data_IF_009583696010
#
_entry.id   IF_009583696010
#
_cell.length_a   1.000
_cell.length_b   1.000
_cell.length_c   1.000
_cell.angle_alpha   90.00
_cell.angle_beta   90.00
_cell.angle_gamma   90.00
#
_symmetry.space_group_name_H-M   'P 1'
#
loop_
_entity.id
_entity.type
_entity.pdbx_description
1 polymer ?
#
# COMPACT_ATOMS: atom_id res chain seq x y z
N UNK A 1 -14.12 18.40 -97.02
CA UNK A 1 -14.34 19.73 -95.56
C UNK A 1 -16.01 18.82 -94.63
N UNK A 2 -15.22 18.02 -93.83
CA UNK A 2 -16.15 17.66 -93.27
C UNK A 2 -15.24 16.48 -91.82
N UNK A 3 -15.67 16.54 -90.70
CA UNK A 3 -15.39 15.93 -89.30
C UNK A 3 -13.83 16.63 -88.48
N UNK A 4 -14.41 18.17 -88.34
CA UNK A 4 -13.95 18.85 -87.19
C UNK A 4 -15.01 19.05 -85.94
N UNK A 5 -16.06 19.42 -86.20
CA UNK A 5 -17.22 19.81 -85.64
C UNK A 5 -17.82 18.62 -84.36
N UNK A 6 -17.78 17.11 -84.24
CA UNK A 6 -17.87 16.28 -83.10
C UNK A 6 -17.42 16.39 -82.25
N UNK A 7 -15.87 16.60 -82.37
CA UNK A 7 -14.70 16.05 -81.46
C UNK A 7 -14.40 17.51 -80.25
N UNK A 8 -15.12 18.86 -80.80
CA UNK A 8 -15.16 19.85 -79.95
C UNK A 8 -16.01 19.74 -78.67
N UNK A 9 -17.38 18.92 -79.04
CA UNK A 9 -18.44 18.91 -78.38
C UNK A 9 -18.52 17.85 -77.16
N UNK A 10 -17.56 16.79 -77.45
CA UNK A 10 -17.30 15.33 -76.49
C UNK A 10 -16.47 15.87 -75.58
N UNK A 11 -15.30 16.69 -76.36
CA UNK A 11 -14.61 17.50 -75.09
C UNK A 11 -15.29 18.08 -74.07
N UNK A 12 -16.00 19.65 -74.66
CA UNK A 12 -16.45 20.33 -73.85
C UNK A 12 -17.51 19.42 -72.85
N UNK A 13 -18.62 18.23 -73.09
CA UNK A 13 -19.36 17.65 -72.61
C UNK A 13 -18.37 16.69 -71.20
N UNK A 14 -17.00 16.26 -71.96
CA UNK A 14 -16.00 15.48 -70.88
C UNK A 14 -15.63 16.39 -70.21
N UNK A 15 -15.65 17.36 -70.43
CA UNK A 15 -14.92 18.90 -69.53
C UNK A 15 -16.11 19.19 -68.01
N UNK A 16 -17.18 19.16 -68.78
CA UNK A 16 -18.24 19.55 -67.80
C UNK A 16 -19.09 18.13 -67.25
N UNK A 17 -18.98 17.15 -67.85
CA UNK A 17 -18.82 16.11 -66.65
C UNK A 17 -18.13 15.60 -65.35
N UNK A 18 -16.23 16.08 -66.02
CA UNK A 18 -15.55 15.83 -65.04
C UNK A 18 -16.02 17.24 -64.39
N UNK A 19 -16.29 18.42 -64.73
CA UNK A 19 -16.56 19.58 -63.47
C UNK A 19 -17.60 19.04 -62.74
N UNK A 20 -18.26 18.31 -63.13
CA UNK A 20 -19.96 17.83 -62.34
C UNK A 20 -19.53 16.85 -61.30
N UNK A 21 -18.67 16.38 -61.62
CA UNK A 21 -17.94 14.98 -60.68
C UNK A 21 -17.40 15.61 -59.67
N UNK A 22 -16.21 16.76 -60.06
CA UNK A 22 -15.54 17.26 -59.15
C UNK A 22 -16.50 17.91 -58.06
N UNK A 23 -17.33 19.15 -58.59
CA UNK A 23 -18.07 19.34 -57.50
C UNK A 23 -19.55 18.42 -56.89
N UNK A 24 -19.69 17.11 -57.34
CA UNK A 24 -20.51 16.04 -56.70
C UNK A 24 -19.38 15.65 -55.34
N UNK A 25 -17.56 15.83 -55.93
CA UNK A 25 -16.72 15.32 -54.79
C UNK A 25 -16.70 16.33 -53.53
N UNK A 26 -17.32 17.66 -53.59
CA UNK A 26 -17.44 18.72 -52.56
C UNK A 26 -19.08 18.94 -51.95
N UNK A 27 -19.39 17.47 -51.35
CA UNK A 27 -20.53 17.66 -50.31
C UNK A 27 -19.48 17.69 -48.96
N UNK A 28 -19.30 19.16 -48.54
CA UNK A 28 -18.76 19.63 -47.53
C UNK A 28 -19.53 18.90 -46.40
N UNK A 29 -18.77 17.77 -45.82
CA UNK A 29 -19.34 17.24 -44.36
C UNK A 29 -19.88 18.38 -43.45
N UNK A 30 -20.50 18.51 -43.21
CA UNK A 30 -21.46 20.07 -42.76
C UNK A 30 -20.33 19.70 -41.62
N UNK A 31 -19.46 20.98 -41.46
CA UNK A 31 -18.75 21.24 -40.11
C UNK A 31 -19.88 22.02 -39.21
N UNK A 32 -19.65 20.99 -38.42
CA UNK A 32 -20.39 21.60 -37.05
C UNK A 32 -19.16 22.31 -36.16
N UNK A 33 -19.77 22.58 -34.74
CA UNK A 33 -19.17 23.18 -33.87
C UNK A 33 -19.48 21.90 -32.85
N UNK A 34 -18.57 21.82 -31.87
CA UNK A 34 -18.63 20.96 -30.60
C UNK A 34 -18.52 21.60 -29.29
N UNK A 35 -18.95 22.39 -29.12
CA UNK A 35 -18.28 22.54 -27.59
C UNK A 35 -18.68 21.64 -26.26
N UNK A 36 -17.46 21.42 -25.63
CA UNK A 36 -17.88 20.51 -24.34
C UNK A 36 -17.31 21.04 -23.16
N UNK A 37 -18.22 21.10 -22.15
CA UNK A 37 -18.04 21.65 -20.84
C UNK A 37 -17.85 20.49 -19.84
N UNK A 38 -16.70 20.91 -19.23
CA UNK A 38 -15.84 19.87 -17.98
C UNK A 38 -16.52 20.49 -16.57
N UNK A 39 -16.91 19.61 -16.11
CA UNK A 39 -17.15 19.96 -14.66
C UNK A 39 -16.70 19.41 -13.00
N UNK A 40 -16.79 19.35 -12.49
CA UNK A 40 -16.48 18.64 -10.87
C UNK A 40 -17.84 18.03 -10.33
N UNK A 41 -17.74 16.84 -10.33
CA UNK A 41 -19.19 16.15 -10.13
C UNK A 41 -19.92 16.80 -8.85
N UNK A 42 -19.33 16.94 -7.47
CA UNK A 42 -19.60 17.24 -6.34
C UNK A 42 -20.04 19.27 -6.14
N UNK A 43 -18.98 20.26 -7.10
CA UNK A 43 -19.18 20.96 -6.61
C UNK A 43 -19.88 21.98 -7.51
N UNK A 44 -19.79 21.43 -9.02
CA UNK A 44 -20.34 22.06 -10.39
C UNK A 44 -19.37 23.22 -10.58
N UNK A 45 -18.50 23.10 -10.46
CA UNK A 45 -17.51 24.15 -10.59
C UNK A 45 -16.60 23.44 -12.03
N UNK A 46 -16.37 24.62 -12.78
CA UNK A 46 -15.58 24.43 -13.97
C UNK A 46 -14.10 23.74 -13.47
N UNK A 47 -13.63 22.85 -14.85
CA UNK A 47 -12.41 22.28 -13.85
C UNK A 47 -11.24 22.80 -15.33
N UNK A 48 -10.56 23.74 -14.95
CA UNK A 48 -9.56 24.31 -16.14
C UNK A 48 -8.11 23.67 -16.00
N UNK A 49 -8.07 23.22 -17.60
CA UNK A 49 -6.44 22.44 -17.55
C UNK A 49 -7.44 21.34 -18.37
N UNK A 50 -8.19 20.84 -17.99
CA UNK A 50 -8.81 19.20 -18.03
C UNK A 50 -8.55 19.28 -19.46
N UNK A 51 -7.74 17.95 -19.95
CA UNK A 51 -7.67 17.24 -21.39
C UNK A 51 -8.79 16.92 -21.79
N UNK A 52 -9.50 17.64 -22.97
CA UNK A 52 -10.69 16.81 -24.10
C UNK A 52 -10.02 16.23 -25.56
N UNK A 53 -10.47 14.68 -25.27
CA UNK A 53 -9.99 14.31 -26.34
C UNK A 53 -11.52 13.59 -26.95
N UNK A 54 -11.34 13.84 -28.55
CA UNK A 54 -12.59 13.35 -29.20
C UNK A 54 -11.96 12.03 -29.96
N UNK A 55 -12.59 10.95 -30.43
CA UNK A 55 -11.99 10.15 -31.20
C UNK A 55 -12.79 9.56 -32.03
N UNK A 56 -12.88 9.56 -33.50
CA UNK A 56 -13.67 9.14 -34.60
C UNK A 56 -13.29 9.35 -35.82
N UNK A 57 -13.79 9.49 -36.81
CA UNK A 57 -13.47 9.94 -38.32
C UNK A 57 -12.34 10.50 -37.91
N UNK A 58 -12.26 11.60 -37.41
CA UNK A 58 -10.98 12.13 -37.12
C UNK A 58 -10.16 12.91 -35.52
N UNK A 59 -9.20 12.80 -35.17
CA UNK A 59 -9.06 12.54 -33.72
C UNK A 59 -8.68 14.05 -33.21
N UNK A 60 -9.35 14.95 -33.05
CA UNK A 60 -9.31 16.40 -32.14
C UNK A 60 -9.05 16.16 -30.58
N UNK A 61 -8.03 17.02 -29.77
CA UNK A 61 -7.97 17.05 -28.15
C UNK A 61 -7.23 18.60 -28.27
N UNK A 62 -8.03 18.77 -27.09
CA UNK A 62 -7.46 20.56 -26.66
C UNK A 62 -7.67 20.25 -24.74
N UNK A 63 -7.22 21.17 -24.77
CA UNK A 63 -7.52 21.82 -23.21
C UNK A 63 -8.26 22.70 -22.44
N UNK A 64 -9.34 22.64 -21.68
CA UNK A 64 -10.14 23.45 -21.62
C UNK A 64 -9.73 24.79 -20.78
N UNK A 65 -10.19 26.07 -20.86
CA UNK A 65 -9.66 27.08 -20.29
C UNK A 65 -10.26 27.43 -19.14
N UNK A 66 -10.38 28.23 -18.44
CA UNK A 66 -10.13 28.77 -16.69
C UNK A 66 -11.37 28.78 -16.82
N UNK A 67 -12.95 28.77 -17.97
CA UNK A 67 -14.55 28.51 -17.43
C UNK A 67 -14.83 26.74 -17.55
N UNK A 68 -13.55 26.02 -17.83
CA UNK A 68 -13.77 24.24 -18.15
C UNK A 68 -14.03 24.10 -19.31
N UNK A 69 -14.32 25.30 -20.26
CA UNK A 69 -15.02 24.74 -21.46
C UNK A 69 -14.29 24.96 -23.25
N UNK A 70 -14.02 23.58 -23.78
CA UNK A 70 -13.31 24.06 -24.69
C UNK A 70 -14.17 23.89 -26.18
N UNK A 71 -13.80 24.15 -27.25
CA UNK A 71 -14.79 24.48 -28.76
C UNK A 71 -14.01 23.71 -29.96
N UNK A 72 -14.82 22.69 -30.30
CA UNK A 72 -13.79 22.35 -31.72
C UNK A 72 -14.60 22.56 -32.62
N UNK A 73 -14.21 23.43 -33.60
CA UNK A 73 -14.32 23.90 -34.75
C UNK A 73 -14.19 23.03 -35.96
N UNK A 74 -15.14 23.04 -36.90
CA UNK A 74 -15.25 22.16 -38.42
C UNK A 74 -14.92 20.79 -38.14
N UNK A 75 -15.43 20.09 -37.07
CA UNK A 75 -15.51 18.46 -36.87
C UNK A 75 -17.07 18.44 -37.76
N UNK A 76 -16.61 17.33 -38.64
CA UNK A 76 -17.39 16.83 -39.61
C UNK A 76 -18.60 16.14 -39.02
N UNK A 77 -19.80 16.26 -39.34
CA UNK A 77 -20.97 15.50 -38.73
C UNK A 77 -20.73 14.21 -38.51
N UNK A 78 -20.60 13.15 -37.42
CA UNK A 78 -20.68 11.99 -37.16
C UNK A 78 -20.41 11.32 -35.47
N UNK A 79 -20.42 10.45 -35.22
CA UNK A 79 -20.48 9.63 -34.22
C UNK A 79 -19.13 9.16 -33.70
N UNK A 80 -18.55 10.10 -32.62
CA UNK A 80 -17.51 10.32 -32.05
C UNK A 80 -17.62 9.96 -30.50
N UNK A 81 -16.26 9.24 -29.99
CA UNK A 81 -16.17 9.00 -28.55
C UNK A 81 -15.21 10.02 -28.24
N UNK A 82 -16.29 10.47 -26.87
CA UNK A 82 -15.14 11.73 -26.01
C UNK A 82 -14.81 10.69 -24.54
N UNK A 83 -13.90 11.56 -24.29
CA UNK A 83 -12.81 11.12 -23.15
C UNK A 83 -12.39 12.84 -22.62
N UNK A 84 -12.71 12.78 -21.28
CA UNK A 84 -11.96 13.80 -20.73
C UNK A 84 -11.46 13.56 -19.89
N UNK A 85 -9.65 13.74 -19.20
CA UNK A 85 -8.62 14.14 -17.83
C UNK A 85 -8.55 15.19 -17.96
N UNK A 86 -8.05 15.30 -16.38
CA UNK A 86 -7.51 16.35 -15.51
C UNK A 86 -6.97 15.93 -15.01
N UNK A 87 -5.90 16.83 -14.26
CA UNK A 87 -4.76 16.64 -13.25
C UNK A 87 -5.58 16.59 -11.83
N UNK A 88 -5.22 15.43 -11.21
CA UNK A 88 -5.95 14.86 -10.06
C UNK A 88 -7.43 14.22 -10.20
N UNK A 89 -7.60 14.01 -11.52
CA UNK A 89 -9.00 13.67 -11.56
C UNK A 89 -8.82 12.54 -12.41
N UNK A 90 -9.34 11.32 -12.20
CA UNK A 90 -9.56 9.87 -12.80
C UNK A 90 -10.08 10.16 -14.18
N UNK A 91 -9.59 10.10 -15.03
CA UNK A 91 -10.48 9.72 -16.41
C UNK A 91 -11.55 9.15 -16.61
N UNK A 92 -12.40 10.31 -17.06
CA UNK A 92 -14.06 9.87 -17.53
C UNK A 92 -13.92 8.92 -18.68
N UNK A 93 -14.89 7.49 -17.92
CA UNK A 93 -15.53 6.80 -19.18
C UNK A 93 -16.29 7.71 -20.67
N UNK A 94 -15.55 6.71 -21.24
CA UNK A 94 -16.14 7.39 -23.12
C UNK A 94 -17.34 7.42 -22.95
N UNK A 95 -17.73 8.85 -23.73
CA UNK A 95 -18.97 8.92 -23.68
C UNK A 95 -19.24 9.18 -25.43
N UNK A 96 -20.30 8.20 -26.16
CA UNK A 96 -20.55 8.61 -27.32
C UNK A 96 -21.26 9.74 -27.62
N UNK A 97 -21.22 10.41 -28.67
CA UNK A 97 -21.69 11.50 -29.10
C UNK A 97 -22.01 11.60 -30.74
N UNK A 98 -23.06 12.52 -30.91
CA UNK A 98 -23.41 12.59 -32.17
C UNK A 98 -22.79 14.10 -32.53
N UNK A 99 -21.88 14.72 -33.39
CA UNK A 99 -22.20 16.14 -33.34
C UNK A 99 -22.85 16.68 -34.35
N UNK A 100 -23.88 17.32 -34.17
CA UNK A 100 -24.37 18.28 -35.05
C UNK A 100 -24.63 19.53 -34.56
N UNK A 101 -23.75 20.62 -34.21
CA UNK A 101 -23.88 21.64 -33.55
C UNK A 101 -24.19 21.62 -31.83
N UNK A 102 -23.56 20.27 -31.20
CA UNK A 102 -24.15 19.79 -30.08
C UNK A 102 -23.26 20.58 -29.12
N UNK A 103 -23.93 20.97 -27.75
CA UNK A 103 -23.55 21.69 -26.88
C UNK A 103 -23.42 20.06 -25.15
N UNK A 104 -22.35 19.60 -25.39
CA UNK A 104 -22.32 18.49 -24.30
C UNK A 104 -21.41 18.38 -22.76
N UNK A 105 -21.90 18.22 -21.69
CA UNK A 105 -21.07 18.21 -20.44
C UNK A 105 -20.63 17.31 -19.50
N UNK A 106 -19.42 17.27 -19.78
CA UNK A 106 -19.15 16.03 -19.01
C UNK A 106 -18.73 16.41 -18.00
N UNK A 107 -18.88 15.49 -16.80
CA UNK A 107 -18.86 15.48 -15.45
C UNK A 107 -17.20 14.24 -14.64
N UNK A 108 -16.40 15.44 -14.38
CA UNK A 108 -15.64 14.80 -14.39
C UNK A 108 -15.53 14.27 -12.26
N UNK A 109 -15.67 12.82 -11.89
CA UNK A 109 -15.76 12.33 -10.96
C UNK A 109 -14.60 12.77 -10.13
N UNK A 110 -14.60 13.56 -8.89
CA UNK A 110 -13.71 14.49 -7.43
C UNK A 110 -13.19 12.76 -6.82
N UNK A 111 -12.01 13.37 -6.34
CA UNK A 111 -11.58 11.88 -5.32
C UNK A 111 -10.54 12.56 -4.06
N UNK A 112 -10.65 11.21 -3.12
CA UNK A 112 -9.80 12.08 -2.37
C UNK A 112 -9.43 10.68 -1.73
N UNK A 113 -8.07 11.25 -1.57
CA UNK A 113 -6.89 9.73 -1.08
C UNK A 113 -6.63 10.40 0.56
N UNK A 114 -6.46 8.85 1.26
CA UNK A 114 -6.07 9.35 2.73
C UNK A 114 -5.07 7.88 2.36
N UNK A 115 -3.46 8.49 2.90
CA UNK A 115 -2.31 7.49 2.95
C UNK A 115 -1.85 7.69 4.37
N UNK A 116 -1.40 6.90 4.79
CA UNK A 116 0.13 7.90 5.77
C UNK A 116 0.80 6.76 6.03
N UNK A 117 2.15 7.04 6.54
CA UNK A 117 3.45 5.71 7.01
C UNK A 117 3.34 6.56 8.96
N UNK A 118 4.43 5.52 9.26
CA UNK A 118 4.42 5.76 10.55
C UNK A 118 6.05 5.34 10.99
N UNK A 119 6.52 6.10 12.10
CA UNK A 119 7.93 5.72 12.46
C UNK A 119 7.92 5.95 13.78
N UNK A 120 8.60 4.86 14.98
CA UNK A 120 9.61 3.74 14.13
C UNK A 120 8.64 2.42 13.93
N UNK A 121 9.14 1.67 12.85
CA UNK A 121 8.30 0.38 12.60
C UNK A 121 8.02 -0.29 13.72
N UNK A 122 8.95 -0.50 14.43
CA UNK A 122 8.23 -1.23 15.86
C UNK A 122 8.78 -0.52 16.96
N UNK A 123 7.44 0.56 17.48
CA UNK A 123 7.68 1.29 18.44
C UNK A 123 7.63 0.61 19.50
N UNK A 124 7.89 0.49 20.88
CA UNK A 124 8.24 0.17 22.62
C UNK A 124 7.18 1.21 23.18
N UNK A 125 6.64 0.31 24.03
CA UNK A 125 5.47 0.69 25.36
C UNK A 125 6.27 2.33 25.41
N UNK A 126 5.55 3.38 25.77
CA UNK A 126 5.96 4.82 26.62
C UNK A 126 6.84 5.48 25.52
N UNK A 127 7.31 5.07 24.04
CA UNK A 127 8.16 5.54 22.91
C UNK A 127 6.84 6.39 21.94
N UNK A 128 7.32 8.11 21.78
CA UNK A 128 6.40 8.08 21.00
C UNK A 128 6.79 7.86 19.46
N UNK A 129 5.61 7.43 18.77
CA UNK A 129 5.33 6.89 17.52
C UNK A 129 5.20 8.29 16.55
N UNK A 130 5.38 8.44 15.60
CA UNK A 130 5.49 9.82 14.46
C UNK A 130 4.78 9.00 13.24
N UNK A 131 3.77 9.98 12.95
CA UNK A 131 2.31 10.09 11.94
C UNK A 131 2.93 10.63 10.90
N UNK A 132 2.76 10.16 9.61
CA UNK A 132 2.80 11.34 8.33
C UNK A 132 1.53 11.29 7.63
N UNK A 133 0.87 12.08 7.22
CA UNK A 133 -0.29 11.69 5.66
C UNK A 133 0.28 12.68 4.82
N UNK A 134 1.37 13.24 4.57
CA UNK A 134 1.76 13.77 3.28
C UNK A 134 1.55 13.00 2.05
N UNK A 135 1.01 11.57 2.38
CA UNK A 135 0.88 10.79 1.13
C UNK A 135 -0.45 11.36 0.60
N UNK A 136 -1.12 11.74 1.50
CA UNK A 136 -2.90 12.57 1.05
C UNK A 136 -2.70 13.19 0.09
N UNK A 137 -4.45 12.86 -0.46
CA UNK A 137 -4.14 13.85 -1.57
C UNK A 137 -5.44 14.51 -1.94
N UNK A 138 -5.90 14.89 -2.73
CA UNK A 138 -7.23 15.34 -2.80
C UNK A 138 -7.51 16.18 -4.85
N UNK A 139 -8.34 15.58 -5.52
CA UNK A 139 -8.84 16.60 -6.47
C UNK A 139 -9.78 18.14 -6.12
N UNK A 140 -9.67 18.49 -4.89
CA UNK A 140 -10.36 19.40 -4.41
C UNK A 140 -8.99 19.73 -3.00
N UNK A 141 -9.84 20.76 -2.03
CA UNK A 141 -9.12 21.12 -1.30
C UNK A 141 -9.31 20.20 -0.23
N UNK A 142 -7.90 20.34 0.77
CA UNK A 142 -7.80 19.23 1.88
C UNK A 142 -8.37 20.28 3.35
N UNK A 143 -9.46 19.63 3.73
CA UNK A 143 -9.71 20.60 4.98
C UNK A 143 -9.54 19.98 5.94
N UNK A 144 -9.70 18.74 6.13
CA UNK A 144 -9.52 18.05 7.96
C UNK A 144 -8.31 16.66 7.38
N UNK A 145 -7.52 16.38 8.41
CA UNK A 145 -7.14 15.19 9.21
C UNK A 145 -7.27 14.38 10.14
N UNK A 146 -8.55 13.88 10.74
CA UNK A 146 -8.20 13.08 11.67
C UNK A 146 -7.71 11.97 11.30
N UNK A 147 -7.83 11.34 13.03
CA UNK A 147 -6.17 10.24 13.41
C UNK A 147 -7.65 9.53 14.80
N UNK A 148 -7.69 8.12 14.39
CA UNK A 148 -7.97 7.28 15.68
C UNK A 148 -6.65 6.39 15.59
N UNK A 149 -5.69 6.20 16.74
CA UNK A 149 -4.55 5.62 16.95
C UNK A 149 -5.15 4.31 17.92
N UNK A 150 -6.38 3.96 17.33
CA UNK A 150 -7.35 2.85 18.12
C UNK A 150 -6.61 1.78 19.46
N UNK A 151 -6.46 3.04 20.54
CA UNK A 151 -6.57 2.53 21.70
C UNK A 151 -7.17 3.29 22.66
N UNK A 152 -8.29 4.38 22.06
CA UNK A 152 -9.30 5.29 22.17
C UNK A 152 -8.47 6.78 21.82
N UNK A 153 -7.52 6.81 21.95
CA UNK A 153 -6.95 8.64 21.09
C UNK A 153 -7.05 8.83 20.22
N UNK A 154 -7.79 10.34 19.68
CA UNK A 154 -7.54 10.68 18.90
C UNK A 154 -6.28 11.95 18.48
N UNK A 155 -6.20 11.75 17.33
CA UNK A 155 -5.00 13.04 16.72
C UNK A 155 -5.79 14.11 15.84
N UNK A 156 -5.27 15.35 15.27
CA UNK A 156 -5.93 16.15 14.11
C UNK A 156 -4.13 16.38 13.39
N UNK A 157 -4.33 16.73 12.47
CA UNK A 157 -3.16 17.76 11.53
C UNK A 157 -2.60 16.47 10.59
N UNK A 158 -1.58 17.02 9.93
CA UNK A 158 -0.59 16.27 8.84
C UNK A 158 0.34 15.19 9.24
N UNK A 159 0.74 15.61 10.95
CA UNK A 159 1.93 14.90 11.09
C UNK A 159 1.48 14.62 12.66
N UNK A 160 0.87 14.07 13.21
CA UNK A 160 0.55 14.25 14.26
C UNK A 160 1.75 12.89 15.41
N UNK A 161 2.02 13.31 16.72
CA UNK A 161 2.54 12.07 17.16
C UNK A 161 1.79 11.42 18.64
N UNK A 162 1.87 10.19 19.01
CA UNK A 162 1.26 9.56 19.75
C UNK A 162 2.02 8.40 20.31
N UNK A 163 1.89 8.28 21.75
CA UNK A 163 2.60 7.75 22.99
C UNK A 163 1.34 6.08 23.19
N UNK A 164 1.51 4.60 23.40
CA UNK A 164 1.16 3.74 23.43
C UNK A 164 1.97 3.10 24.86
N UNK A 165 0.54 3.30 25.74
CA UNK A 165 0.79 2.68 27.12
C UNK A 165 1.01 1.31 27.23
N UNK A 166 0.86 0.70 26.44
CA UNK A 166 0.19 -0.81 26.84
C UNK A 166 1.11 -1.41 24.97
N UNK A 167 1.61 -2.63 25.47
CA UNK A 167 2.00 -3.51 23.80
C UNK A 167 0.91 -4.21 23.60
N UNK A 168 0.65 -3.97 22.27
CA UNK A 168 -0.75 -4.59 21.59
C UNK A 168 -0.75 -4.28 20.32
N UNK A 169 -1.50 -5.09 19.46
CA UNK A 169 -1.60 -4.22 17.85
C UNK A 169 -2.95 -2.95 17.74
N UNK A 170 -2.23 -2.49 17.42
CA UNK A 170 -3.13 -1.28 17.18
C UNK A 170 -4.01 -0.60 15.70
N UNK A 171 -5.03 -0.40 15.49
CA UNK A 171 -5.19 -0.52 14.12
C UNK A 171 -6.11 0.89 14.03
N UNK A 172 -4.18 1.82 13.08
CA UNK A 172 -4.71 3.12 13.06
C UNK A 172 -5.55 3.42 12.08
N UNK A 173 -6.36 4.63 11.88
CA UNK A 173 -7.15 5.12 11.03
C UNK A 173 -6.73 6.18 10.83
N UNK A 174 -6.83 6.80 9.71
CA UNK A 174 -6.50 8.22 8.93
C UNK A 174 -7.62 8.73 8.34
N UNK A 175 -8.90 9.42 8.84
CA UNK A 175 -9.71 10.08 7.74
C UNK A 175 -9.17 11.21 7.50
N UNK A 176 -9.40 11.41 5.75
CA UNK A 176 -9.09 12.75 5.25
C UNK A 176 -10.39 13.17 4.68
N UNK A 177 -10.83 14.81 4.92
CA UNK A 177 -11.74 15.35 4.47
C UNK A 177 -11.75 16.45 3.71
N UNK A 178 -12.32 16.10 2.16
CA UNK A 178 -12.19 17.71 1.56
C UNK A 178 -13.27 18.20 1.12
N UNK A 179 -13.21 18.98 0.35
CA UNK A 179 -14.39 19.74 -0.67
C UNK A 179 -14.82 18.92 -1.67
N UNK A 180 -14.53 17.67 -2.10
CA UNK A 180 -14.86 16.60 -2.70
C UNK A 180 -15.32 15.22 -2.01
N UNK A 181 -15.36 15.03 -1.18
CA UNK A 181 -15.48 14.10 0.17
C UNK A 181 -14.56 13.82 0.83
N UNK A 182 -14.66 12.60 1.46
CA UNK A 182 -14.11 12.11 2.71
C UNK A 182 -13.45 10.46 2.01
N UNK A 183 -11.81 10.57 2.65
CA UNK A 183 -11.24 8.84 2.21
C UNK A 183 -10.88 8.47 3.64
N UNK A 184 -10.95 6.96 3.86
CA UNK A 184 -10.12 6.65 5.19
C UNK A 184 -9.51 5.50 5.13
N UNK A 185 -8.27 5.74 5.47
CA UNK A 185 -7.24 4.79 5.04
C UNK A 185 -6.67 4.00 6.27
N UNK A 186 -6.33 2.85 6.73
CA UNK A 186 -5.94 2.02 8.52
C UNK A 186 -5.07 0.91 8.41
N UNK A 187 -4.14 1.12 8.92
CA UNK A 187 -2.83 0.64 9.29
C UNK A 187 -2.25 0.06 10.26
N UNK A 188 -2.10 -1.28 10.79
CA UNK A 188 -1.51 -1.76 11.83
C UNK A 188 -0.39 -0.96 12.16
N UNK A 189 -0.13 -0.99 13.61
CA UNK A 189 0.56 -0.43 14.72
C UNK A 189 1.06 -1.84 15.10
N UNK A 190 2.25 -2.40 15.58
CA UNK A 190 2.62 -3.06 16.22
C UNK A 190 3.56 -2.68 17.80
N UNK A 191 3.00 -2.92 18.27
CA UNK A 191 3.85 -1.84 19.73
C UNK A 191 4.25 -2.98 20.59
N UNK A 192 5.37 -3.23 21.30
CA UNK A 192 6.72 -4.40 21.48
C UNK A 192 6.17 -3.55 23.31
N UNK A 193 6.72 -4.83 23.82
CA UNK A 193 6.92 -4.77 25.44
C UNK A 193 8.74 -4.63 25.76
N UNK A 194 9.45 -3.92 25.56
CA UNK A 194 11.12 -3.77 26.23
C UNK A 194 11.29 -5.31 26.60
N UNK A 195 12.14 -5.69 26.19
CA UNK A 195 12.70 -7.19 26.60
C UNK A 195 12.59 -6.91 28.04
N UNK A 196 11.55 -7.83 28.88
CA UNK A 196 12.30 -8.18 30.30
C UNK A 196 13.40 -9.08 30.52
N UNK A 197 14.29 -8.34 30.85
CA UNK A 197 15.54 -9.89 31.54
C UNK A 197 15.10 -10.28 32.27
N UNK A 198 14.48 -11.42 31.91
CA UNK A 198 14.08 -12.62 32.57
C UNK A 198 14.72 -12.46 34.15
N UNK A 199 13.58 -12.31 35.95
CA UNK A 199 14.55 -12.45 36.57
C UNK A 199 15.28 -13.59 36.98
N UNK A 200 15.17 -14.31 36.92
CA UNK A 200 15.84 -15.68 36.80
C UNK A 200 16.82 -16.51 35.90
N UNK A 201 17.72 -15.74 35.62
CA UNK A 201 18.90 -16.35 35.03
C UNK A 201 19.51 -17.58 35.57
N UNK A 202 19.63 -17.36 37.63
CA UNK A 202 19.97 -18.02 38.47
C UNK A 202 19.55 -19.44 38.53
N UNK A 203 18.37 -19.68 38.18
CA UNK A 203 17.85 -20.94 38.16
C UNK A 203 18.04 -21.99 37.59
N UNK A 204 18.06 -21.38 36.13
CA UNK A 204 19.43 -22.63 35.09
C UNK A 204 20.38 -22.87 35.82
N UNK A 205 21.50 -21.97 36.35
CA UNK A 205 22.57 -21.92 36.98
C UNK A 205 22.52 -22.58 38.24
N UNK A 206 21.56 -23.19 39.03
CA UNK A 206 21.41 -23.99 40.89
C UNK A 206 21.22 -25.30 39.63
N UNK A 207 20.54 -25.31 38.81
CA UNK A 207 19.85 -26.38 38.94
C UNK A 207 20.93 -28.04 38.98
N UNK A 208 22.32 -27.45 37.86
CA UNK A 208 23.56 -28.53 38.00
C UNK A 208 24.22 -29.01 39.43
N UNK A 209 24.26 -27.79 40.39
CA UNK A 209 24.62 -27.31 41.70
C UNK A 209 23.99 -28.22 42.68
N UNK A 210 22.37 -28.14 42.62
CA UNK A 210 21.74 -29.17 43.48
C UNK A 210 21.55 -30.97 43.30
N UNK A 211 22.22 -30.92 41.71
CA UNK A 211 22.82 -32.57 41.31
C UNK A 211 24.13 -33.24 41.68
N UNK A 212 25.02 -31.88 41.77
CA UNK A 212 26.26 -32.13 42.35
C UNK A 212 26.59 -32.46 43.57
N UNK A 213 26.43 -31.88 44.37
CA UNK A 213 25.66 -31.88 46.20
C UNK A 213 25.92 -33.50 46.59
N UNK A 214 24.61 -33.86 46.00
CA UNK A 214 24.46 -35.42 46.73
C UNK A 214 25.29 -36.41 45.65
N UNK A 215 25.72 -36.23 44.52
CA UNK A 215 26.47 -36.73 44.23
C UNK A 215 27.88 -37.03 44.87
N UNK A 216 28.84 -35.87 45.18
CA UNK A 216 29.78 -35.52 45.81
C UNK A 216 29.80 -36.61 47.75
N UNK A 217 28.57 -36.09 48.07
CA UNK A 217 28.20 -36.50 48.86
C UNK A 217 28.73 -38.12 48.91
N UNK A 218 27.60 -38.64 47.86
CA UNK A 218 27.82 -40.29 47.64
C UNK A 218 29.19 -40.82 47.44
N UNK A 219 29.63 -40.19 46.86
CA UNK A 219 31.21 -40.61 46.48
C UNK A 219 32.06 -40.48 47.79
N UNK A 220 31.83 -39.44 48.53
CA UNK A 220 32.59 -39.38 49.84
C UNK A 220 32.20 -40.29 51.18
N UNK A 221 30.69 -40.45 50.88
CA UNK A 221 30.42 -41.62 51.82
C UNK A 221 30.56 -43.24 51.52
N UNK A 222 30.68 -43.66 50.09
CA UNK A 222 31.25 -44.98 49.60
C UNK A 222 32.54 -45.14 49.79
N UNK A 223 33.56 -44.07 49.89
CA UNK A 223 35.06 -43.95 50.34
C UNK A 223 35.28 -44.18 51.71
N UNK A 224 34.61 -44.12 52.62
CA UNK A 224 34.41 -44.44 54.12
C UNK A 224 34.26 -45.71 54.08
N UNK A 225 33.30 -46.61 53.51
CA UNK A 225 32.84 -47.82 53.64
C UNK A 225 33.54 -48.35 53.19
N UNK A 226 34.48 -48.64 52.00
CA UNK A 226 35.66 -49.01 51.84
C UNK A 226 36.87 -49.34 52.63
N UNK A 227 36.99 -48.39 53.61
CA UNK A 227 38.42 -47.93 54.03
C UNK A 227 37.94 -48.81 55.63
N UNK A 228 36.93 -48.53 55.80
CA UNK A 228 36.07 -49.42 57.00
C UNK A 228 36.21 -50.72 56.95
N UNK A 229 35.39 -51.35 55.79
CA UNK A 229 35.62 -52.55 55.38
C UNK A 229 37.09 -53.51 54.90
N UNK A 230 37.43 -52.49 54.60
CA UNK A 230 39.71 -52.58 54.39
C UNK A 230 40.25 -52.99 55.91
N UNK A 231 39.83 -52.06 56.84
CA UNK A 231 40.52 -52.04 57.96
C UNK A 231 39.60 -53.69 59.21
N UNK A 232 38.61 -54.07 59.08
CA UNK A 232 37.48 -54.75 59.37
C UNK A 232 38.28 -56.35 59.34
N UNK A 233 38.34 -56.14 58.13
CA UNK A 233 39.63 -57.45 57.41
C UNK A 233 40.35 -57.86 57.69
N UNK A 234 41.32 -56.41 57.65
CA UNK A 234 42.69 -56.54 58.49
C UNK A 234 42.68 -56.68 60.05
N UNK A 235 42.09 -56.06 60.80
CA UNK A 235 41.88 -56.93 62.14
C UNK A 235 41.52 -58.24 62.51
N UNK A 236 40.05 -58.96 61.26
CA UNK A 236 40.55 -60.34 61.31
C UNK A 236 41.60 -61.21 60.87
N UNK A 237 42.36 -60.45 60.05
CA UNK A 237 43.48 -61.14 59.64
C UNK A 237 44.65 -61.21 60.36
N UNK A 238 44.34 -60.00 61.52
CA UNK A 238 45.70 -60.15 62.82
C UNK A 238 45.29 -61.30 63.88
N UNK A 239 44.49 -61.43 64.03
CA UNK A 239 43.28 -62.27 64.99
C UNK A 239 43.75 -63.68 64.69
N UNK A 240 43.59 -64.33 63.43
CA UNK A 240 43.66 -65.29 62.57
C UNK A 240 45.42 -65.97 62.58
N UNK A 241 45.89 -64.96 62.45
CA UNK A 241 47.54 -65.02 62.55
C UNK A 241 48.09 -65.29 64.07
N UNK A 242 47.56 -64.52 64.73
CA UNK A 242 47.63 -64.76 66.28
C UNK A 242 47.12 -66.02 66.92
N UNK A 243 45.97 -66.50 66.67
CA UNK A 243 45.41 -67.57 67.14
C UNK A 243 45.99 -68.97 66.25
N UNK A 244 46.95 -68.63 65.22
CA UNK A 244 47.49 -70.14 64.26
C UNK A 244 49.00 -69.89 65.12
N UNK A 245 49.55 -68.55 65.54
CA UNK A 245 50.52 -68.57 66.04
C UNK A 245 51.00 -69.36 67.39
N UNK A 246 49.65 -68.91 68.49
CA UNK A 246 49.51 -69.62 69.57
C UNK A 246 49.26 -71.06 69.33
N UNK A 247 48.48 -71.89 68.54
CA UNK A 247 48.41 -72.75 68.01
C UNK A 247 50.01 -73.41 67.95
N UNK A 248 50.39 -73.19 67.21
CA UNK A 248 51.72 -74.02 66.93
C UNK A 248 52.80 -73.68 68.59
N UNK A 249 52.39 -72.36 68.58
CA UNK A 249 53.76 -72.76 69.91
C UNK A 249 53.29 -73.78 71.15
N UNK A 250 51.87 -74.13 71.31
CA UNK A 250 51.76 -75.06 72.24
C UNK A 250 51.24 -76.46 71.47
N UNK A 251 52.32 -76.82 70.44
CA UNK A 251 52.12 -77.86 70.10
C UNK A 251 53.81 -78.38 69.77
N UNK A 252 54.27 -77.82 70.18
CA UNK A 252 56.24 -78.20 70.28
C UNK A 252 56.70 -78.27 71.65
#
# INVERSE_FOLDING_TARGET
MVKRKGALSVIALALMLVAFCFSVSQVSAASSSLTVEVRNQYTNAPIAGATVAITGPENHAAVTGDSGIVTFSNIPSGSYNLVASAPNYPSAAPHNIDVNGATTTIVLFGFTKAQFYYSPGHPFVNSTVFFNATLSGSSGTITNYDWDFGDGAKGTGVTPTHVYTKADSYTVQLTVTSTVGTATYSQLVQVVAPAENSPFPWIIVLIPFLFLIPLILFWRRRRYYVVIQALYLFTQLIRTVQATTQNVMIAN
#
